data_IF_829049891816
#
_entry.id   IF_829049891816
#
_cell.length_a   1.000
_cell.length_b   1.000
_cell.length_c   1.000
_cell.angle_alpha   90.00
_cell.angle_beta   90.00
_cell.angle_gamma   90.00
#
_symmetry.space_group_name_H-M   'P 1'
#
loop_
_entity.id
_entity.type
_entity.pdbx_description
1 polymer ?
#
# COMPACT_ATOMS: atom_id res chain seq x y z
N UNK A 1 6.54 0.18 7.63
CA UNK A 1 7.12 -1.16 7.06
C UNK A 1 7.05 -0.96 5.84
N UNK A 2 8.84 -1.13 5.14
CA UNK A 2 9.00 -1.00 3.68
C UNK A 2 8.93 -2.40 2.69
N UNK A 3 8.25 -2.45 1.44
CA UNK A 3 8.47 -3.46 1.24
C UNK A 3 10.17 -4.48 0.33
N UNK A 4 11.23 -3.29 0.61
CA UNK A 4 12.40 -3.56 0.40
C UNK A 4 13.28 -3.65 2.08
N UNK A 5 11.91 -4.74 2.59
CA UNK A 5 13.03 -5.31 3.94
C UNK A 5 13.89 -6.63 3.58
N UNK A 6 15.52 -6.29 3.14
CA UNK A 6 16.10 -7.17 2.44
C UNK A 6 16.13 -8.20 3.07
N UNK A 7 16.63 -9.11 2.18
CA UNK A 7 17.66 -10.80 2.96
C UNK A 7 18.31 -11.17 2.20
N UNK A 8 19.05 -11.62 2.47
CA UNK A 8 20.25 -12.44 1.42
C UNK A 8 21.27 -13.22 2.72
N UNK A 9 21.69 -14.32 1.97
CA UNK A 9 22.67 -15.25 2.61
C UNK A 9 22.15 -15.84 4.20
N UNK A 10 20.85 -16.17 3.82
CA UNK A 10 20.33 -16.83 5.13
C UNK A 10 20.87 -18.47 5.43
N UNK A 11 20.80 -18.61 6.23
CA UNK A 11 21.62 -20.19 7.10
C UNK A 11 20.55 -20.75 7.79
N UNK A 12 19.79 -21.77 7.72
CA UNK A 12 18.73 -22.16 8.36
C UNK A 12 19.34 -23.58 9.53
N UNK A 13 20.50 -23.66 10.95
CA UNK A 13 21.05 -24.75 11.47
C UNK A 13 20.34 -24.63 12.54
N UNK A 14 19.76 -26.08 12.48
CA UNK A 14 18.95 -26.75 13.54
C UNK A 14 17.64 -26.08 14.06
N UNK A 15 17.40 -25.37 12.92
CA UNK A 15 16.16 -24.27 13.29
C UNK A 15 14.44 -24.56 13.02
N UNK A 16 13.90 -24.30 13.48
CA UNK A 16 12.38 -24.95 13.91
C UNK A 16 11.44 -24.14 12.44
N UNK A 17 10.48 -24.62 11.71
CA UNK A 17 9.61 -23.96 10.49
C UNK A 17 9.46 -22.58 11.08
N UNK A 18 9.67 -21.81 10.04
CA UNK A 18 9.64 -20.71 10.06
C UNK A 18 8.02 -19.78 9.31
N UNK A 19 7.25 -19.46 9.69
CA UNK A 19 5.85 -18.93 9.59
C UNK A 19 4.75 -17.62 9.76
N UNK A 20 4.46 -17.16 9.01
CA UNK A 20 3.84 -15.64 9.60
C UNK A 20 2.34 -16.48 10.49
N UNK A 21 2.45 -16.31 11.54
CA UNK A 21 1.90 -16.30 12.25
C UNK A 21 0.57 -16.01 12.19
N UNK A 22 -0.75 -16.65 12.24
CA UNK A 22 -2.11 -15.81 12.64
C UNK A 22 -2.01 -14.75 13.96
N UNK A 23 -2.74 -13.65 13.72
CA UNK A 23 -3.04 -12.86 14.60
C UNK A 23 -3.60 -12.89 15.75
N UNK A 24 -2.66 -13.46 16.71
CA UNK A 24 -3.16 -13.20 18.08
C UNK A 24 -3.25 -12.35 19.51
N UNK A 25 -4.71 -11.69 19.23
CA UNK A 25 -4.79 -10.42 20.39
C UNK A 25 -4.31 -10.43 21.60
N UNK A 26 -3.84 -11.37 22.29
CA UNK A 26 -2.92 -11.73 23.60
C UNK A 26 -1.60 -11.36 23.38
N UNK A 27 -1.22 -11.17 22.20
CA UNK A 27 0.37 -10.94 22.11
C UNK A 27 0.55 -9.85 20.67
N UNK A 28 -0.50 -9.13 20.64
CA UNK A 28 -0.06 -8.16 19.94
C UNK A 28 -0.19 -6.66 20.48
N UNK A 29 0.94 -6.28 19.95
CA UNK A 29 1.29 -5.03 21.08
C UNK A 29 1.02 -3.52 20.05
N UNK A 30 0.65 -4.28 18.81
CA UNK A 30 -0.40 -2.97 18.31
C UNK A 30 -1.46 -3.20 17.94
N UNK A 31 -2.24 -3.52 18.83
CA UNK A 31 -3.65 -3.54 19.15
C UNK A 31 -4.70 -2.24 17.98
N UNK A 32 -4.05 -1.57 17.07
CA UNK A 32 -4.64 -1.05 16.28
C UNK A 32 -4.57 -0.94 14.83
N UNK A 33 -4.94 -2.20 14.86
CA UNK A 33 -5.31 -2.47 13.17
C UNK A 33 -4.87 -3.57 12.29
N UNK A 34 -3.12 -3.68 13.05
CA UNK A 34 -2.17 -4.90 12.75
C UNK A 34 -1.54 -4.39 11.09
N UNK A 35 -1.86 -3.33 10.61
CA UNK A 35 -1.40 -2.54 8.89
C UNK A 35 0.27 -3.40 8.94
N UNK A 36 0.94 -2.56 10.00
CA UNK A 36 2.16 -3.23 9.80
C UNK A 36 2.43 -4.77 9.81
N UNK A 37 1.63 -5.61 9.94
CA UNK A 37 1.41 -7.35 9.76
C UNK A 37 1.10 -7.25 8.50
N UNK A 38 -0.24 -7.13 8.91
CA UNK A 38 -0.85 -7.33 7.18
C UNK A 38 -0.67 -6.83 5.94
N UNK A 39 0.48 -6.09 5.80
CA UNK A 39 1.33 -5.89 4.99
C UNK A 39 2.72 -5.88 5.29
N UNK A 40 3.03 -6.73 5.80
CA UNK A 40 4.89 -7.18 5.97
C UNK A 40 5.30 -7.74 4.58
N UNK A 41 6.26 -7.95 4.10
CA UNK A 41 6.63 -8.31 2.68
C UNK A 41 8.17 -8.48 3.22
N UNK A 42 9.00 -9.36 2.56
CA UNK A 42 10.30 -9.45 3.10
C UNK A 42 10.57 -9.95 1.36
N UNK A 43 11.73 -8.93 1.20
CA UNK A 43 12.46 -9.18 -0.33
C UNK A 43 13.65 -10.13 -0.12
N UNK A 44 13.29 -11.27 -0.41
CA UNK A 44 14.44 -12.42 -0.67
C UNK A 44 15.40 -11.64 -2.00
N UNK A 45 16.60 -11.77 -1.66
CA UNK A 45 17.57 -11.26 -2.98
C UNK A 45 18.11 -12.28 -3.08
N UNK A 46 18.28 -13.57 -2.99
CA UNK A 46 19.39 -14.54 -3.22
C UNK A 46 18.35 -15.88 -3.11
N UNK A 47 16.96 -15.83 -2.90
CA UNK A 47 16.51 -17.16 -2.77
C UNK A 47 16.80 -18.05 -1.52
N UNK A 48 17.92 -17.42 -0.40
CA UNK A 48 18.00 -17.87 1.01
C UNK A 48 17.31 -18.53 1.91
N UNK A 49 15.73 -17.86 1.77
CA UNK A 49 14.59 -17.67 2.54
C UNK A 49 13.67 -18.32 2.01
N UNK A 50 13.45 -17.30 0.64
CA UNK A 50 11.81 -18.43 -0.12
C UNK A 50 12.07 -19.26 -0.77
N UNK A 51 13.35 -19.59 -1.16
CA UNK A 51 13.62 -20.94 -2.20
C UNK A 51 13.97 -20.07 -3.50
N UNK A 52 13.67 -18.92 -3.66
CA UNK A 52 13.70 -18.24 -5.31
C UNK A 52 14.17 -16.58 -4.70
N UNK A 53 15.18 -16.67 -5.63
CA UNK A 53 15.98 -15.31 -5.61
C UNK A 53 15.71 -13.72 -6.08
N UNK A 54 15.43 -12.56 -5.74
CA UNK A 54 14.60 -12.07 -6.00
C UNK A 54 12.96 -11.51 -6.41
N UNK A 55 12.25 -12.17 -5.09
CA UNK A 55 11.50 -12.62 -5.21
C UNK A 55 10.81 -11.92 -3.58
N UNK A 56 9.83 -11.90 -3.01
CA UNK A 56 9.05 -10.64 -2.47
C UNK A 56 7.92 -12.30 -1.61
N UNK A 57 8.11 -12.52 -0.35
CA UNK A 57 7.55 -13.28 0.84
C UNK A 57 7.01 -12.43 1.58
N UNK A 58 5.36 -12.94 0.96
CA UNK A 58 4.23 -11.87 1.31
C UNK A 58 2.74 -13.04 2.36
N UNK A 59 2.16 -12.39 2.88
CA UNK A 59 1.24 -12.86 3.96
C UNK A 59 0.38 -13.57 3.07
N UNK A 60 0.00 -14.97 2.94
CA UNK A 60 -0.96 -15.97 2.45
C UNK A 60 -1.70 -16.95 3.39
N UNK A 61 -1.73 -15.97 4.83
CA UNK A 61 -2.73 -17.31 5.91
C UNK A 61 -4.52 -17.14 5.85
N UNK A 62 -4.91 -16.86 4.61
CA UNK A 62 -6.30 -16.63 4.17
C UNK A 62 -7.52 -15.84 4.87
N UNK A 63 -6.89 -15.10 5.80
CA UNK A 63 -7.23 -13.55 6.48
C UNK A 63 -7.40 -12.35 6.09
N UNK A 64 -5.45 -12.69 6.15
CA UNK A 64 -4.75 -11.67 5.88
C UNK A 64 -3.49 -11.40 4.34
N UNK A 65 -4.46 -12.20 3.39
CA UNK A 65 -3.86 -12.13 2.23
C UNK A 65 -3.89 -11.19 1.41
N UNK A 66 -2.04 -10.77 1.21
CA UNK A 66 -1.66 -9.98 0.20
C UNK A 66 -2.15 -10.00 -1.07
N UNK A 67 -3.32 -9.05 -2.02
CA UNK A 67 -3.50 -8.68 -2.96
C UNK A 67 -2.57 -8.75 -3.93
N UNK A 68 -0.69 -8.10 -3.62
CA UNK A 68 -0.36 -8.78 -4.36
C UNK A 68 0.12 -10.48 -4.84
N UNK A 69 -0.35 -11.09 -4.31
CA UNK A 69 -0.37 -12.56 -4.53
C UNK A 69 -1.28 -12.88 -5.95
N UNK A 70 -0.54 -13.54 -6.39
CA UNK A 70 -0.75 -13.92 -7.69
C UNK A 70 -0.73 -15.77 -7.64
N UNK A 71 -1.20 -16.50 -8.18
CA UNK A 71 -1.27 -17.87 -8.36
C UNK A 71 -0.47 -18.41 -9.66
N UNK A 72 -1.02 -17.39 -10.22
CA UNK A 72 0.03 -18.00 -11.99
C UNK A 72 1.30 -17.15 -11.49
N UNK A 73 1.69 -16.24 -10.83
CA UNK A 73 3.03 -15.74 -10.60
C UNK A 73 3.74 -15.65 -9.08
N UNK A 74 3.13 -16.77 -8.46
CA UNK A 74 3.67 -17.17 -6.97
C UNK A 74 3.76 -18.07 -6.81
N UNK A 75 4.74 -18.75 -6.06
CA UNK A 75 4.60 -19.95 -5.04
C UNK A 75 4.12 -19.87 -4.03
N UNK A 76 2.85 -20.69 -3.80
CA UNK A 76 1.91 -20.46 -2.42
C UNK A 76 2.35 -21.36 -1.58
N UNK A 77 3.00 -20.95 -0.63
CA UNK A 77 3.95 -22.06 0.73
C UNK A 77 2.57 -22.10 1.77
N UNK A 78 1.81 -22.80 1.50
CA UNK A 78 0.43 -22.92 3.08
C UNK A 78 1.45 -23.39 4.52
N UNK A 79 2.20 -24.04 4.00
CA UNK A 79 3.19 -24.51 5.71
C UNK A 79 3.75 -23.38 5.74
N UNK A 80 3.91 -22.25 5.29
CA UNK A 80 4.40 -20.51 5.73
C UNK A 80 3.43 -19.39 6.01
N UNK A 81 2.70 -19.89 5.84
CA UNK A 81 1.08 -19.36 5.71
C UNK A 81 1.38 -18.02 4.39
N UNK A 82 2.56 -18.25 3.67
CA UNK A 82 2.91 -17.41 3.15
C UNK A 82 2.58 -17.10 1.14
N UNK A 83 3.19 -16.40 0.19
CA UNK A 83 3.73 -16.59 -0.77
C UNK A 83 4.41 -16.43 -1.05
N UNK A 84 5.44 -16.70 -2.19
CA UNK A 84 6.48 -16.23 -2.57
C UNK A 84 6.42 -15.98 -4.13
N UNK A 85 6.66 -14.34 -4.18
CA UNK A 85 6.29 -13.56 -5.76
C UNK A 85 7.36 -13.06 -6.09
N UNK A 86 7.14 -13.11 -7.72
CA UNK A 86 7.79 -12.74 -8.50
C UNK A 86 7.67 -11.52 -8.90
N UNK A 87 8.32 -10.25 -9.22
CA UNK A 87 7.99 -8.83 -10.20
C UNK A 87 7.67 -7.65 -9.04
N UNK A 88 7.57 -6.83 -9.24
CA UNK A 88 7.65 -5.47 -8.47
C UNK A 88 6.49 -5.53 -7.54
N UNK A 89 6.72 -5.36 -6.05
CA UNK A 89 6.02 -4.94 -5.31
C UNK A 89 6.18 -3.74 -4.30
N UNK A 90 4.81 -2.87 -4.60
CA UNK A 90 5.13 -1.57 -4.27
C UNK A 90 3.97 -1.30 -2.41
N UNK A 91 4.00 -0.38 -2.45
CA UNK A 91 3.19 0.36 -1.07
C UNK A 91 1.91 0.88 -1.99
N UNK A 92 0.54 0.88 -1.72
CA UNK A 92 -0.57 1.28 -1.78
C UNK A 92 -1.04 1.91 -1.01
N UNK A 93 -1.43 3.61 -0.67
CA UNK A 93 -2.09 4.05 0.28
C UNK A 93 -3.43 4.66 -0.28
N UNK A 94 -4.23 5.12 0.30
CA UNK A 94 -5.41 5.14 0.31
C UNK A 94 -5.11 6.60 1.16
N UNK A 95 -5.71 7.82 0.60
CA UNK A 95 -6.09 8.65 1.76
C UNK A 95 -7.63 9.94 1.83
N UNK A 96 -8.39 10.30 2.70
CA UNK A 96 -9.73 11.25 2.53
C UNK A 96 -9.11 12.56 2.12
N UNK A 97 -9.13 13.29 1.51
CA UNK A 97 -8.54 14.71 1.37
C UNK A 97 -7.75 14.96 0.03
N UNK A 98 -7.65 15.99 -0.09
CA UNK A 98 -6.61 16.64 -1.05
C UNK A 98 -5.17 16.58 -0.26
N UNK A 99 -3.80 15.47 -1.34
CA UNK A 99 -3.03 15.89 -0.86
C UNK A 99 -2.15 17.60 -0.69
N UNK A 100 -2.04 18.21 0.47
CA UNK A 100 -1.30 19.13 0.48
C UNK A 100 -0.08 19.10 0.01
N UNK A 101 0.28 20.07 -1.21
CA UNK A 101 1.74 20.10 -1.44
C UNK A 101 2.23 20.27 -0.77
N UNK A 102 3.98 19.68 -0.61
CA UNK A 102 4.79 19.63 0.28
C UNK A 102 5.39 21.14 0.90
N UNK A 103 4.80 22.10 0.36
CA UNK A 103 5.22 23.51 1.18
C UNK A 103 4.53 23.56 2.67
N UNK A 104 5.60 23.63 3.84
CA UNK A 104 4.97 23.63 5.40
C UNK A 104 4.64 25.19 5.10
N UNK A 105 3.39 25.26 5.69
CA UNK A 105 3.26 26.67 6.30
C UNK A 105 4.36 27.13 6.80
N UNK A 106 4.60 28.35 7.21
CA UNK A 106 5.69 29.30 7.88
C UNK A 106 5.71 28.84 9.37
N UNK A 107 5.98 27.72 10.22
CA UNK A 107 6.28 27.69 11.42
C UNK A 107 5.34 26.63 12.20
N UNK A 108 5.42 25.11 10.89
CA UNK A 108 4.82 24.12 11.70
C UNK A 108 6.66 23.73 11.95
N UNK A 109 6.16 23.37 13.51
CA UNK A 109 7.55 22.70 14.15
C UNK A 109 7.59 21.25 13.43
N UNK A 110 8.76 20.59 13.10
CA UNK A 110 9.36 19.53 12.79
C UNK A 110 9.30 18.71 13.76
N UNK A 111 8.37 17.95 14.44
CA UNK A 111 8.40 16.64 14.86
C UNK A 111 9.33 16.02 14.70
N UNK A 112 11.05 16.26 15.22
CA UNK A 112 12.45 15.67 14.86
C UNK A 112 12.09 14.41 15.67
N UNK A 113 12.46 13.01 15.04
CA UNK A 113 13.00 12.11 15.90
C UNK A 113 14.20 12.72 16.86
N UNK A 114 13.92 13.43 18.29
CA UNK A 114 15.29 12.77 19.07
C UNK A 114 15.44 12.39 20.44
N UNK A 115 16.14 11.09 20.02
CA UNK A 115 16.29 10.26 22.04
C UNK A 115 16.56 11.34 23.05
N UNK A 116 15.50 12.47 23.47
CA UNK A 116 15.13 12.98 24.72
C UNK A 116 14.27 13.06 24.59
N UNK A 117 13.75 12.99 26.19
CA UNK A 117 12.45 12.53 26.37
C UNK A 117 11.84 13.94 27.18
N UNK A 118 11.62 15.38 26.44
CA UNK A 118 11.09 15.95 26.46
C UNK A 118 9.75 15.93 26.43
N UNK A 119 9.44 15.88 27.90
CA UNK A 119 7.82 15.61 27.92
C UNK A 119 6.97 16.89 27.44
N UNK A 120 6.31 16.68 26.61
CA UNK A 120 5.36 17.71 25.85
C UNK A 120 4.83 18.21 27.57
N UNK A 121 4.45 19.35 27.53
CA UNK A 121 4.32 20.52 28.27
C UNK A 121 2.34 20.23 28.49
N UNK A 122 2.39 19.93 29.38
CA UNK A 122 0.33 19.91 29.66
C UNK A 122 0.09 21.03 28.81
N UNK A 123 -1.07 20.88 27.84
CA UNK A 123 -1.84 21.75 27.21
C UNK A 123 -2.23 22.76 28.41
N UNK A 124 -2.45 23.70 27.76
CA UNK A 124 -2.94 24.87 29.13
C UNK A 124 -4.98 24.22 29.40
N UNK A 125 -5.01 24.34 30.58
CA UNK A 125 -6.31 24.33 31.07
C UNK A 125 -7.38 25.25 30.14
N UNK A 126 -8.47 24.59 30.20
CA UNK A 126 -8.97 24.93 28.93
C UNK A 126 -9.31 24.81 27.06
N UNK A 127 -7.68 24.54 26.80
CA UNK A 127 -7.77 23.82 25.38
C UNK A 127 -8.71 23.13 25.03
N UNK A 128 -9.89 23.56 24.22
CA UNK A 128 -10.65 22.56 24.01
C UNK A 128 -10.48 21.32 22.76
N UNK A 129 -10.37 20.50 23.30
CA UNK A 129 -9.60 18.86 22.35
C UNK A 129 -10.60 19.07 20.95
N UNK A 130 -9.95 18.73 20.23
CA UNK A 130 -10.47 18.91 19.34
C UNK A 130 -11.18 16.96 19.19
N UNK A 131 -12.34 16.89 18.90
CA UNK A 131 -13.18 15.32 19.01
C UNK A 131 -12.11 14.65 17.55
N UNK A 132 -11.70 13.21 18.41
CA UNK A 132 -11.04 13.03 17.20
C UNK A 132 -11.51 12.69 15.86
N UNK A 133 -11.40 12.73 14.84
CA UNK A 133 -11.80 12.60 13.34
C UNK A 133 -13.01 11.71 13.24
N UNK A 134 -13.98 11.84 12.69
CA UNK A 134 -14.95 10.87 12.37
C UNK A 134 -14.01 9.55 11.73
N UNK A 135 -14.72 8.40 11.87
CA UNK A 135 -13.60 6.87 11.01
C UNK A 135 -14.21 7.60 9.73
N UNK A 136 -12.90 6.77 9.04
CA UNK A 136 -13.20 7.48 7.10
C UNK A 136 -14.18 5.92 6.97
N UNK A 137 -14.93 6.21 5.99
CA UNK A 137 -15.65 4.86 5.15
C UNK A 137 -14.31 3.94 4.90
N UNK A 138 -14.94 2.47 5.02
CA UNK A 138 -13.77 1.63 5.03
C UNK A 138 -13.38 1.37 3.17
N UNK A 139 -12.22 0.65 2.82
CA UNK A 139 -12.16 0.48 1.79
C UNK A 139 -11.87 -1.11 1.70
N UNK A 140 -12.61 -1.71 0.65
CA UNK A 140 -12.13 -2.79 0.33
C UNK A 140 -11.71 -3.20 -1.48
N UNK A 141 -10.76 -3.84 -1.47
CA UNK A 141 -9.72 -3.97 -2.70
C UNK A 141 -10.66 -5.37 -3.28
N UNK A 142 -10.80 -5.66 -4.54
CA UNK A 142 -11.71 -6.83 -5.38
C UNK A 142 -10.51 -7.11 -6.65
N UNK A 143 -10.76 -8.08 -6.58
CA UNK A 143 -8.89 -8.59 -7.61
C UNK A 143 -9.27 -10.15 -7.68
N UNK A 144 -9.55 -11.10 -8.72
CA UNK A 144 -9.92 -11.90 -9.26
C UNK A 144 -11.18 -12.65 -8.72
N UNK A 145 -12.14 -11.84 -8.45
CA UNK A 145 -13.50 -12.41 -7.56
C UNK A 145 -13.08 -12.72 -6.25
N UNK A 146 -12.17 -11.73 -5.72
CA UNK A 146 -11.64 -12.34 -3.75
C UNK A 146 -11.32 -10.67 -3.59
N UNK A 147 -12.36 -10.35 -2.10
CA UNK A 147 -12.47 -9.16 -1.54
C UNK A 147 -10.98 -8.93 -0.65
N UNK A 148 -10.40 -7.80 -0.34
CA UNK A 148 -9.40 -7.70 0.45
C UNK A 148 -9.65 -6.25 1.14
N UNK A 149 -10.12 -6.50 2.50
CA UNK A 149 -10.66 -5.40 3.45
C UNK A 149 -9.22 -4.46 3.42
N UNK A 150 -9.20 -3.44 3.80
CA UNK A 150 -7.97 -2.64 4.15
C UNK A 150 -7.81 -1.91 4.98
N UNK A 151 -7.10 -1.96 5.90
CA UNK A 151 -6.80 -1.90 7.40
C UNK A 151 -5.85 -0.19 7.20
N UNK A 152 -6.18 0.17 8.04
CA UNK A 152 -5.03 1.80 7.81
C UNK A 152 -4.65 2.38 6.83
N UNK A 153 -5.47 2.02 5.82
CA UNK A 153 -5.63 2.93 4.58
C UNK A 153 -3.89 2.56 3.79
N UNK A 154 -3.86 1.04 4.07
CA UNK A 154 -2.44 1.17 3.63
C UNK A 154 -2.17 -0.74 3.27
N UNK A 155 -2.06 -0.61 1.59
CA UNK A 155 -1.90 -2.41 1.35
C UNK A 155 -0.15 -2.38 0.84
N UNK A 156 0.26 -3.53 -0.06
CA UNK A 156 1.10 -4.12 -0.58
C UNK A 156 0.42 -4.57 -2.36
N UNK A 157 1.01 -4.14 -2.92
CA UNK A 157 0.57 -4.42 -4.60
C UNK A 157 1.65 -4.68 -5.62
N UNK A 158 1.42 -5.50 -6.34
CA UNK A 158 2.62 -6.01 -7.44
C UNK A 158 2.13 -5.47 -8.84
N UNK A 159 3.37 -4.59 -9.18
CA UNK A 159 3.00 -4.26 -10.62
C UNK A 159 2.23 -4.77 -11.90
N UNK A 160 1.94 -4.35 -12.67
CA UNK A 160 0.67 -4.71 -13.85
C UNK A 160 -0.95 -5.62 -13.61
N UNK A 161 -1.17 -5.50 -12.60
CA UNK A 161 -2.52 -5.98 -12.27
C UNK A 161 -3.40 -4.36 -12.04
N UNK A 162 -4.98 -5.00 -12.46
CA UNK A 162 -5.58 -4.25 -12.25
C UNK A 162 -6.52 -4.39 -11.26
N UNK A 163 -7.51 -3.89 -10.71
CA UNK A 163 -7.66 -3.56 -9.25
C UNK A 163 -8.87 -3.11 -9.11
N UNK A 164 -10.55 -3.73 -8.61
CA UNK A 164 -11.76 -2.77 -8.02
C UNK A 164 -11.36 -1.96 -6.90
N UNK A 165 -11.84 -0.82 -6.60
CA UNK A 165 -11.95 -0.58 -5.38
C UNK A 165 -13.05 0.27 -4.91
N UNK A 166 -13.78 -0.62 -4.22
CA UNK A 166 -14.70 -0.35 -3.40
C UNK A 166 -14.91 0.30 -2.40
N UNK A 167 -15.55 1.41 -1.55
CA UNK A 167 -15.81 2.65 -0.97
C UNK A 167 -16.91 3.47 -0.95
N UNK A 168 -17.48 3.63 0.52
CA UNK A 168 -18.57 4.73 0.43
C UNK A 168 -18.01 6.36 0.59
N UNK A 169 -16.52 6.32 0.72
CA UNK A 169 -15.77 7.83 0.75
C UNK A 169 -16.29 8.80 -0.53
N UNK A 170 -16.68 10.25 -0.63
CA UNK A 170 -17.12 10.39 -1.59
C UNK A 170 -15.83 11.03 -2.06
N UNK A 171 -14.63 10.69 -1.52
CA UNK A 171 -13.36 11.34 -2.29
C UNK A 171 -12.36 10.10 -1.53
N UNK A 172 -11.31 9.79 -2.84
CA UNK A 172 -10.10 8.88 -2.56
C UNK A 172 -8.78 9.54 -3.29
N UNK A 173 -7.94 9.83 -2.44
CA UNK A 173 -6.27 9.78 -3.02
C UNK A 173 -5.65 8.55 -3.10
N UNK A 174 -5.48 7.95 -4.39
CA UNK A 174 -4.77 7.00 -4.11
C UNK A 174 -3.09 7.25 -4.72
N UNK A 175 -2.14 6.22 -3.77
CA UNK A 175 -0.80 6.96 -4.17
C UNK A 175 -0.55 5.41 -3.77
N UNK A 176 1.00 5.72 -4.56
CA UNK A 176 1.87 4.30 -4.81
C UNK A 176 3.23 5.20 -4.17
N UNK A 177 3.88 4.01 -3.67
CA UNK A 177 5.59 4.37 -3.34
C UNK A 177 6.28 2.36 -3.56
N UNK A 178 7.79 2.60 -3.56
CA UNK A 178 8.47 1.24 -2.97
C UNK A 178 8.79 0.79 -4.54
N UNK A 179 7.88 1.53 -5.93
CA UNK A 179 7.73 0.48 -7.01
C UNK A 179 8.97 0.91 -7.92
N UNK A 180 9.18 0.11 -8.83
CA UNK A 180 10.69 0.64 -9.97
C UNK A 180 9.93 1.44 -10.79
N UNK A 181 10.58 2.21 -12.04
CA UNK A 181 10.51 3.10 -12.86
C UNK A 181 9.28 2.42 -13.82
N UNK A 182 8.48 3.09 -14.49
CA UNK A 182 7.26 2.35 -15.33
C UNK A 182 6.42 0.91 -14.79
N UNK A 183 6.42 0.47 -13.82
CA UNK A 183 5.76 -0.06 -12.88
C UNK A 183 4.28 0.47 -13.15
N UNK A 184 3.21 -0.26 -13.23
CA UNK A 184 1.70 0.56 -13.21
C UNK A 184 0.92 -0.32 -12.49
N UNK A 185 -0.15 0.35 -12.71
CA UNK A 185 -1.60 -0.21 -11.44
C UNK A 185 -2.44 0.42 -12.28
N UNK A 186 -3.50 -0.50 -12.53
CA UNK A 186 -4.88 -0.03 -13.14
C UNK A 186 -6.27 0.00 -11.81
N UNK A 187 -6.90 1.06 -11.49
CA UNK A 187 -7.49 0.58 -10.46
C UNK A 187 -9.56 1.58 -11.48
N UNK A 188 -10.26 0.33 -10.88
CA UNK A 188 -11.75 0.79 -11.27
C UNK A 188 -12.24 0.89 -10.26
N UNK A 189 -12.84 2.16 -9.96
CA UNK A 189 -13.53 3.07 -8.90
C UNK A 189 -15.11 3.13 -9.47
N UNK A 190 -16.02 2.19 -8.97
CA UNK A 190 -17.58 2.40 -9.37
C UNK A 190 -18.25 3.70 -8.76
N UNK A 191 -19.36 3.89 -9.37
CA UNK A 191 -19.78 5.51 -8.88
C UNK A 191 -19.25 6.52 -8.83
N UNK A 192 -17.59 7.10 -8.80
CA UNK A 192 -17.34 7.77 -9.34
C UNK A 192 -16.81 8.57 -10.81
N UNK A 193 -16.93 10.14 -10.57
CA UNK A 193 -17.15 11.09 -11.96
C UNK A 193 -15.70 11.22 -11.94
N UNK A 194 -15.02 11.82 -11.23
CA UNK A 194 -13.97 12.29 -12.10
C UNK A 194 -12.92 12.18 -11.25
N UNK A 195 -11.34 12.60 -11.93
CA UNK A 195 -9.82 12.71 -11.52
C UNK A 195 -9.18 13.99 -11.46
N UNK A 196 -8.93 14.19 -10.36
CA UNK A 196 -7.95 16.29 -10.29
C UNK A 196 -7.32 16.02 -11.02
N UNK A 197 -6.07 14.42 -11.28
CA UNK A 197 -4.91 14.87 -12.36
C UNK A 197 -4.65 13.83 -13.24
N UNK A 198 -4.02 14.02 -14.07
CA UNK A 198 -3.87 12.69 -15.17
C UNK A 198 -4.43 13.07 -16.46
N UNK A 199 -3.94 12.47 -17.51
CA UNK A 199 -4.56 12.64 -18.63
C UNK A 199 -5.88 12.16 -18.90
N UNK A 200 -6.95 12.36 -19.44
CA UNK A 200 -8.10 11.88 -19.97
C UNK A 200 -8.05 11.38 -21.31
N UNK A 201 -8.20 9.48 -20.91
CA UNK A 201 -8.17 8.56 -21.85
C UNK A 201 -9.79 8.88 -22.69
N UNK A 202 -9.41 8.32 -23.99
CA UNK A 202 -10.63 8.26 -24.61
C UNK A 202 -11.50 6.80 -24.55
N UNK A 203 -10.96 6.00 -24.15
CA UNK A 203 -11.21 4.49 -24.03
C UNK A 203 -10.12 3.71 -22.97
N UNK A 204 -10.77 2.65 -22.95
CA UNK A 204 -10.14 1.87 -21.78
C UNK A 204 -8.84 0.77 -22.52
N UNK A 205 -8.78 0.75 -23.97
CA UNK A 205 -7.72 0.59 -24.46
C UNK A 205 -6.38 1.77 -24.91
N UNK A 206 -6.64 3.13 -24.94
CA UNK A 206 -5.94 4.06 -24.63
C UNK A 206 -5.66 4.05 -23.11
N UNK A 207 -6.30 3.99 -22.25
CA UNK A 207 -5.77 3.86 -21.21
C UNK A 207 -5.16 2.47 -20.44
N UNK A 208 -5.26 1.53 -21.37
CA UNK A 208 -3.93 0.46 -20.31
C UNK A 208 -2.69 0.80 -21.53
N UNK A 209 -2.75 1.24 -22.70
CA UNK A 209 -1.34 1.59 -23.53
C UNK A 209 -0.31 3.21 -23.04
N UNK A 210 -1.54 3.50 -22.18
CA UNK A 210 -0.34 5.20 -21.45
C UNK A 210 0.57 4.99 -20.71
N UNK A 211 1.44 5.81 -21.27
CA UNK A 211 3.08 5.30 -20.23
C UNK A 211 2.76 6.57 -19.56
N UNK A 212 1.50 7.17 -19.15
CA UNK A 212 2.03 8.38 -17.99
C UNK A 212 1.00 8.32 -17.48
N UNK A 213 0.72 9.15 -15.64
CA UNK A 213 -0.80 8.43 -15.47
C UNK A 213 -2.08 9.08 -16.20
N UNK A 214 -2.94 8.19 -16.42
CA UNK A 214 -4.32 8.50 -17.02
C UNK A 214 -5.32 8.15 -16.22
N UNK A 215 -6.39 8.67 -16.75
CA UNK A 215 -7.69 8.11 -16.39
C UNK A 215 -8.46 7.96 -17.85
N UNK A 216 -9.38 7.63 -17.40
CA UNK A 216 -10.74 7.51 -18.50
C UNK A 216 -12.16 6.66 -17.79
N UNK A 217 -13.20 7.85 -18.35
CA UNK A 217 -14.81 7.98 -17.27
C UNK A 217 -15.21 7.02 -18.65
N UNK A 218 -15.60 5.71 -17.75
CA UNK A 218 -16.53 4.39 -18.04
C UNK A 218 -18.00 5.12 -18.04
N UNK A 219 -18.96 4.70 -18.24
CA UNK A 219 -20.30 4.23 -17.90
C UNK A 219 -20.91 4.86 -16.55
N UNK A 220 -20.35 4.02 -15.49
CA UNK A 220 -20.90 4.02 -14.62
C UNK A 220 -19.38 3.44 -13.21
N UNK A 221 -18.61 3.79 -13.82
CA UNK A 221 -17.10 4.08 -13.00
C UNK A 221 -16.29 4.96 -13.77
N UNK A 222 -15.20 5.77 -12.77
CA UNK A 222 -13.78 5.90 -13.24
C UNK A 222 -12.39 5.00 -13.48
N UNK A 223 -11.56 4.59 -14.16
CA UNK A 223 -10.86 3.94 -14.82
C UNK A 223 -9.94 5.48 -14.68
N UNK A 224 -8.54 4.71 -13.75
CA UNK A 224 -7.43 5.01 -13.62
C UNK A 224 -6.06 4.47 -13.50
N UNK A 225 -5.37 4.42 -14.13
CA UNK A 225 -3.77 3.82 -14.36
C UNK A 225 -3.06 5.04 -13.58
N UNK A 226 -2.20 4.52 -12.50
CA UNK A 226 -0.85 5.24 -11.84
C UNK A 226 0.36 4.63 -12.59
N UNK A 227 1.58 5.43 -13.33
CA UNK A 227 2.57 5.09 -13.72
C UNK A 227 3.49 4.98 -12.97
N UNK A 228 4.67 4.54 -12.57
CA UNK A 228 5.95 5.02 -11.42
C UNK A 228 6.91 6.08 -12.68
N UNK A 229 7.00 7.12 -12.46
CA UNK A 229 7.84 7.78 -13.20
C UNK A 229 9.41 7.77 -12.97
N UNK A 230 9.68 7.36 -12.03
CA UNK A 230 11.28 6.98 -11.62
C UNK A 230 11.39 6.15 -10.55
N UNK A 231 12.75 5.38 -10.48
CA UNK A 231 12.90 4.71 -9.48
C UNK A 231 12.87 4.80 -7.94
N UNK A 232 12.49 4.12 -6.80
CA UNK A 232 12.29 4.57 -5.36
C UNK A 232 13.70 5.52 -5.21
N UNK A 233 13.66 6.66 -5.01
CA UNK A 233 14.79 7.26 -4.12
C UNK A 233 15.30 6.19 -2.18
N UNK A 234 16.42 6.31 -2.26
CA UNK A 234 17.32 5.73 -1.24
C UNK A 234 17.68 6.71 -0.21
N UNK A 235 17.94 6.49 0.83
CA UNK A 235 17.00 5.34 1.55
C UNK A 235 15.51 5.51 1.59
N UNK A 236 14.89 4.80 1.14
CA UNK A 236 13.28 4.73 1.23
C UNK A 236 12.92 5.24 2.89
N UNK A 237 11.92 6.28 2.48
CA UNK A 237 11.16 7.02 2.79
C UNK A 237 9.33 6.45 2.56
N UNK A 238 8.89 6.41 4.07
CA UNK A 238 7.21 6.50 3.50
C UNK A 238 6.60 7.56 2.81
N UNK A 239 7.32 9.06 2.85
CA UNK A 239 6.70 9.77 2.45
C UNK A 239 7.15 10.06 0.81
N UNK A 240 8.26 9.22 0.85
CA UNK A 240 8.43 8.83 -1.37
C UNK A 240 7.10 8.38 -1.74
N UNK A 241 6.63 9.20 -2.30
CA UNK A 241 5.45 9.06 -3.36
C UNK A 241 5.58 9.50 -4.85
N UNK A 242 5.22 8.09 -5.57
CA UNK A 242 5.84 8.19 -6.54
C UNK A 242 4.67 8.14 -7.82
N UNK A 243 3.54 8.23 -7.21
CA UNK A 243 2.54 8.53 -8.63
C UNK A 243 1.48 8.55 -7.20
N UNK A 244 0.12 9.11 -7.64
CA UNK A 244 -0.49 9.73 -7.15
C UNK A 244 -2.05 9.97 -7.81
N UNK A 245 -3.00 9.77 -7.67
CA UNK A 245 -4.15 10.80 -8.56
C UNK A 245 -5.33 10.47 -7.36
N UNK A 246 -6.48 11.95 -7.31
CA UNK A 246 -7.46 12.00 -5.96
C UNK A 246 -8.58 11.64 -6.72
N UNK A 247 -9.67 11.00 -7.07
CA UNK A 247 -10.67 10.75 -7.60
C UNK A 247 -11.97 11.48 -6.69
N UNK A 248 -12.84 11.92 -7.24
CA UNK A 248 -14.40 12.32 -6.90
C UNK A 248 -15.39 11.78 -7.54
N UNK A 249 -16.74 11.27 -6.65
CA UNK A 249 -18.01 11.23 -6.92
C UNK A 249 -18.43 12.61 -7.95
#
# INVERSE_FOLDING_TARGET
VSTESTIEGAQFVNAKPVYFPNIDPRFDNDNRGGVAYRTAVIHDLDGSVGGMGDAYILIHDGENDSIATDEEACEIQPSWNASVCKGDIGRLFFRAGTVPSATPAPGALRGGFGFGYVRPSAPPAGAVRTAPPAPQEPIVLVRNGKEFPITGNQSTVRAGIEIQVLTNRDEVALSVSEMNKDSWLIFELPDFSNAASGIEQDSMEALRHASETSWFRGESAVWVKLVVPEDPLLPIRPSNIQASVTLNR
#
